data_IF_723108603383
#
_entry.id   IF_723108603383
#
_cell.length_a   1.000
_cell.length_b   1.000
_cell.length_c   1.000
_cell.angle_alpha   90.00
_cell.angle_beta   90.00
_cell.angle_gamma   90.00
#
_symmetry.space_group_name_H-M   'P 1'
#
loop_
_entity.id
_entity.type
_entity.pdbx_description
1 polymer ?
#
# COMPACT_ATOMS: atom_id res chain seq x y z
N UNK A 1 19.01 20.79 17.14
CA UNK A 1 18.00 20.06 17.22
C UNK A 1 17.22 19.38 15.25
N UNK A 2 17.40 17.98 15.23
CA UNK A 2 16.87 17.74 14.09
C UNK A 2 15.67 17.23 13.93
N UNK A 3 15.06 17.99 14.09
CA UNK A 3 13.42 17.63 13.40
C UNK A 3 13.21 16.63 12.23
N UNK A 4 12.97 14.96 12.83
CA UNK A 4 13.46 13.98 11.55
C UNK A 4 11.49 14.35 11.22
N UNK A 5 11.14 14.60 10.51
CA UNK A 5 9.97 14.47 9.48
C UNK A 5 9.83 13.08 9.12
N UNK A 6 8.98 12.35 9.97
CA UNK A 6 8.15 11.07 9.13
C UNK A 6 7.84 11.29 8.55
N UNK A 7 7.87 10.97 7.34
CA UNK A 7 6.69 11.63 5.85
C UNK A 7 6.17 9.63 6.27
N UNK A 8 4.92 9.71 6.70
CA UNK A 8 4.57 8.39 7.11
C UNK A 8 3.90 7.21 5.75
N UNK A 9 3.72 6.33 5.54
CA UNK A 9 3.16 5.95 4.58
C UNK A 9 1.58 5.57 4.32
N UNK A 10 1.10 5.46 3.68
CA UNK A 10 -0.60 5.55 3.47
C UNK A 10 -0.92 4.39 4.68
N UNK A 11 -1.55 4.65 5.48
CA UNK A 11 -2.24 3.05 6.65
C UNK A 11 -3.15 2.18 5.63
N UNK A 12 -2.33 1.11 6.25
CA UNK A 12 -2.78 0.01 5.44
C UNK A 12 -4.57 -0.15 5.19
N UNK A 13 -5.44 0.61 6.39
CA UNK A 13 -6.78 0.36 5.80
C UNK A 13 -7.79 0.94 4.85
N UNK A 14 -6.46 1.82 4.42
CA UNK A 14 -6.79 2.80 2.97
C UNK A 14 -6.29 1.92 1.27
N UNK A 15 -5.24 0.91 1.60
CA UNK A 15 -4.92 -0.27 1.16
C UNK A 15 -5.68 -1.13 0.55
N UNK A 16 -6.49 -1.16 -0.04
CA UNK A 16 -7.41 -2.53 -0.81
C UNK A 16 -6.97 -2.79 -2.11
N UNK A 17 -6.49 -3.73 -2.04
CA UNK A 17 -5.95 -4.03 -3.57
C UNK A 17 -6.90 -4.01 -4.37
N UNK A 18 -7.29 -3.84 -5.88
CA UNK A 18 -8.01 -3.63 -6.22
C UNK A 18 -8.34 -5.00 -7.04
N UNK A 19 -9.47 -5.68 -6.73
CA UNK A 19 -9.85 -7.36 -7.60
C UNK A 19 -10.07 -6.91 -8.39
N UNK A 20 -10.87 -5.83 -9.15
CA UNK A 20 -11.74 -5.38 -10.45
C UNK A 20 -10.39 -5.04 -11.45
N UNK A 21 -9.12 -5.01 -11.38
CA UNK A 21 -8.08 -4.52 -12.59
C UNK A 21 -7.91 -5.85 -13.13
N UNK A 22 -7.39 -5.75 -14.39
CA UNK A 22 -7.25 -6.72 -15.48
C UNK A 22 -5.88 -7.38 -14.83
N UNK A 23 -5.38 -8.45 -15.32
CA UNK A 23 -3.90 -8.95 -15.22
C UNK A 23 -2.79 -7.92 -15.71
N UNK A 24 -3.67 -7.09 -16.61
CA UNK A 24 -2.48 -5.85 -17.65
C UNK A 24 -2.74 -4.75 -16.74
N UNK A 25 -3.84 -4.19 -15.73
CA UNK A 25 -3.48 -3.08 -15.68
C UNK A 25 -2.55 -2.96 -14.08
N UNK A 26 -1.30 -1.96 -14.44
CA UNK A 26 -0.89 -1.63 -13.08
C UNK A 26 -1.47 -0.46 -12.78
N UNK A 27 -2.03 -0.29 -11.40
CA UNK A 27 -2.29 0.97 -11.32
C UNK A 27 -1.31 1.89 -10.66
N UNK A 28 -1.75 3.27 -11.71
CA UNK A 28 -0.41 3.73 -11.66
C UNK A 28 -1.54 5.39 -10.99
N UNK A 29 -2.08 5.66 -10.05
CA UNK A 29 -2.21 6.93 -9.22
C UNK A 29 -3.47 7.17 -8.48
N UNK A 30 -2.75 7.33 -7.11
CA UNK A 30 -3.57 7.58 -5.95
C UNK A 30 -3.54 8.61 -5.51
N UNK A 31 -4.56 9.09 -4.53
CA UNK A 31 -4.09 10.29 -3.37
C UNK A 31 -3.81 10.09 -2.17
N UNK A 32 -3.15 10.19 -1.50
CA UNK A 32 -2.38 10.25 -0.13
C UNK A 32 -2.81 10.94 0.73
N UNK A 33 -3.25 10.96 1.63
CA UNK A 33 -3.95 11.76 2.55
C UNK A 33 -2.48 11.86 3.95
N UNK A 34 -1.57 12.66 3.50
CA UNK A 34 -0.47 13.23 4.13
C UNK A 34 -0.52 13.43 5.72
N UNK A 35 -0.41 13.15 6.97
CA UNK A 35 -0.45 13.40 8.51
C UNK A 35 1.24 14.07 8.59
N UNK A 36 1.25 15.10 9.23
CA UNK A 36 -0.04 15.85 10.48
C UNK A 36 -1.00 16.93 9.79
N UNK A 37 -0.71 17.22 8.53
CA UNK A 37 -0.89 18.25 8.00
C UNK A 37 -2.51 18.26 7.24
N UNK A 38 -2.81 16.82 7.16
CA UNK A 38 -4.22 16.55 6.39
C UNK A 38 -4.20 16.79 4.67
N UNK A 39 -2.97 16.72 3.82
CA UNK A 39 -2.93 17.03 2.76
C UNK A 39 -3.23 16.42 1.87
N UNK A 40 -4.02 16.14 0.54
CA UNK A 40 -3.98 15.65 -0.23
C UNK A 40 -3.03 15.98 -1.53
N UNK A 41 -1.82 14.81 -1.21
CA UNK A 41 -0.75 14.42 -2.12
C UNK A 41 -0.75 13.23 -3.44
N UNK A 42 -0.64 13.88 -4.44
CA UNK A 42 -0.85 12.86 -5.75
C UNK A 42 0.39 11.57 -4.92
N UNK A 43 -0.37 10.35 -4.91
CA UNK A 43 0.86 9.10 -5.15
C UNK A 43 0.97 8.33 -5.85
N UNK A 44 1.84 8.37 -6.49
CA UNK A 44 2.65 7.15 -7.31
C UNK A 44 2.59 5.70 -6.88
N UNK A 45 1.95 5.32 -7.51
CA UNK A 45 2.40 4.09 -6.69
C UNK A 45 1.54 2.93 -7.59
N UNK A 46 2.33 1.88 -7.43
CA UNK A 46 2.04 0.47 -8.64
C UNK A 46 1.30 -0.92 -8.10
N UNK A 47 0.36 -1.47 -8.01
CA UNK A 47 -0.06 -2.78 -7.99
C UNK A 47 0.11 -3.48 -9.43
N UNK A 48 0.92 -5.08 -8.83
CA UNK A 48 1.33 -6.07 -9.79
C UNK A 48 0.63 -6.94 -9.47
N UNK A 49 -0.62 -7.80 -9.68
CA UNK A 49 -0.85 -9.20 -9.20
C UNK A 49 -0.22 -10.27 -9.31
N UNK A 50 0.55 -10.67 -8.61
CA UNK A 50 1.11 -12.25 -8.69
C UNK A 50 1.00 -13.60 -8.17
N UNK A 51 0.13 -13.37 -7.64
CA UNK A 51 -1.05 -15.01 -7.63
C UNK A 51 -2.47 -14.03 -6.78
N UNK A 52 -3.27 -15.35 -6.72
CA UNK A 52 -4.20 -15.03 -6.01
C UNK A 52 -3.93 -14.35 -4.40
N UNK A 53 -3.51 -14.17 -3.57
CA UNK A 53 -3.17 -13.33 -2.50
C UNK A 53 -1.64 -12.35 -2.40
N UNK A 54 -0.96 -12.57 -3.76
CA UNK A 54 0.03 -11.69 -3.47
C UNK A 54 0.15 -10.85 -4.46
N UNK A 55 0.38 -9.05 -3.83
CA UNK A 55 1.05 -8.42 -5.00
C UNK A 55 2.23 -7.80 -4.98
N UNK A 56 2.91 -7.15 -5.95
CA UNK A 56 4.44 -6.63 -6.14
C UNK A 56 3.62 -5.15 -6.50
N UNK A 57 4.16 -4.65 -5.05
CA UNK A 57 3.86 -2.93 -4.55
C UNK A 57 4.98 -2.00 -4.86
N UNK A 58 5.14 -0.81 -5.35
CA UNK A 58 5.56 -0.05 -5.71
C UNK A 58 5.24 1.31 -5.07
N UNK A 59 6.12 1.97 -4.55
CA UNK A 59 5.72 3.17 -3.71
C UNK A 59 6.96 4.06 -4.16
N UNK A 60 7.47 4.71 -5.65
CA UNK A 60 8.55 5.59 -5.57
C UNK A 60 8.97 6.89 -4.73
N UNK A 61 7.95 7.51 -4.64
CA UNK A 61 8.03 8.70 -3.83
C UNK A 61 8.71 8.33 -2.16
N UNK A 62 8.23 7.16 -1.84
CA UNK A 62 8.55 6.49 -0.38
C UNK A 62 10.27 5.59 -0.14
N UNK A 63 10.89 5.48 -1.82
CA UNK A 63 11.66 4.17 -2.12
C UNK A 63 11.35 2.83 -1.72
N UNK A 64 9.93 2.60 -1.73
CA UNK A 64 8.96 1.12 -1.36
C UNK A 64 9.18 0.98 -2.59
N UNK A 65 9.31 -0.87 -2.09
CA UNK A 65 9.05 -1.54 -2.85
C UNK A 65 8.34 -3.11 -1.78
N UNK A 66 7.67 -4.08 -2.04
CA UNK A 66 7.87 -5.18 -1.43
C UNK A 66 6.46 -5.78 -2.19
N UNK A 67 6.72 -7.18 -1.87
CA UNK A 67 5.43 -7.75 -1.75
C UNK A 67 4.25 -7.67 -0.55
N UNK A 68 3.10 -7.33 -0.96
CA UNK A 68 2.21 -8.11 -0.05
C UNK A 68 1.11 -8.98 -0.21
N UNK A 69 0.84 -9.43 1.32
CA UNK A 69 0.17 -10.69 1.22
C UNK A 69 -1.02 -10.05 1.56
N UNK A 70 -2.36 -10.39 1.10
CA UNK A 70 -3.71 -9.67 1.28
C UNK A 70 -4.79 -10.90 1.27
N UNK A 71 -5.48 -10.90 2.44
CA UNK A 71 -6.66 -12.02 2.85
C UNK A 71 -7.63 -12.28 0.92
N UNK A 72 -8.32 -13.18 1.73
CA UNK A 72 -9.16 -13.36 0.33
C UNK A 72 -10.54 -12.52 -0.32
N UNK A 73 -10.44 -11.03 0.62
CA UNK A 73 -11.30 -10.28 0.38
C UNK A 73 -10.51 -9.14 0.25
N UNK A 74 -9.24 -9.00 -0.02
CA UNK A 74 -8.24 -7.94 -0.84
C UNK A 74 -7.74 -7.03 0.04
N UNK A 75 -8.43 -7.18 1.75
CA UNK A 75 -7.54 -6.43 2.88
C UNK A 75 -5.50 -7.18 2.83
N UNK A 76 -4.61 -6.09 2.81
CA UNK A 76 -4.00 -6.62 3.29
C UNK A 76 -3.21 -6.97 4.70
N UNK A 77 -2.68 -8.33 4.58
CA UNK A 77 -2.52 -9.42 6.06
C UNK A 77 -0.69 -8.80 6.29
N UNK A 78 0.04 -8.28 5.50
CA UNK A 78 1.32 -8.19 5.59
C UNK A 78 1.97 -6.65 4.62
N UNK A 79 2.72 -6.17 5.07
CA UNK A 79 2.59 -5.12 4.76
C UNK A 79 4.25 -4.71 5.34
N UNK A 80 5.12 -5.49 4.87
CA UNK A 80 7.00 -5.71 4.96
C UNK A 80 7.24 -4.21 5.99
N UNK A 81 7.48 -3.88 6.92
CA UNK A 81 8.67 -3.56 7.71
C UNK A 81 7.45 -2.16 8.17
N UNK A 82 6.36 -2.19 7.42
CA UNK A 82 5.16 -0.80 7.87
C UNK A 82 3.97 -1.50 9.31
N UNK A 83 3.83 -2.66 8.74
CA UNK A 83 2.41 -3.39 9.47
C UNK A 83 2.62 -4.81 9.23
N UNK A 84 1.56 -5.41 9.68
CA UNK A 84 1.56 -6.89 10.21
C UNK A 84 0.19 -7.30 10.69
N UNK A 85 -1.05 -7.73 10.30
CA UNK A 85 -2.33 -8.00 10.96
C UNK A 85 -2.02 -9.07 12.13
N UNK A 86 -2.62 -8.52 12.89
CA UNK A 86 -2.61 -9.27 14.63
C UNK A 86 -3.50 -10.79 14.37
N UNK A 87 -4.31 -10.57 13.15
CA UNK A 87 -5.53 -11.15 13.54
C UNK A 87 -5.39 -12.16 11.59
N UNK A 88 -5.67 -13.11 11.62
CA UNK A 88 -5.38 -13.81 9.80
C UNK A 88 -6.97 -14.16 9.78
N UNK A 89 -7.77 -13.34 9.08
CA UNK A 89 -9.47 -13.98 8.90
C UNK A 89 -9.04 -16.04 7.94
N UNK A 90 -9.40 -16.85 8.56
CA UNK A 90 -9.63 -17.76 7.83
C UNK A 90 -10.61 -18.46 6.98
#
# INVERSE_FOLDING_TARGET
MSTSTSVSHPPPIFNTAPRSWSWQDDARASRHLAFPQLDFVRLDQTYRRLDENRYAYTAPMFGYEAVLDVSPIDLVLDYPGLWTSVARPG
#
